data_IF_155225817790
#
_entry.id   IF_155225817790
#
_cell.length_a   1.000
_cell.length_b   1.000
_cell.length_c   1.000
_cell.angle_alpha   90.00
_cell.angle_beta   90.00
_cell.angle_gamma   90.00
#
_symmetry.space_group_name_H-M   'P 1'
#
loop_
_entity.id
_entity.type
_entity.pdbx_description
1 polymer ?
#
# COMPACT_ATOMS: atom_id res chain seq x y z
N UNK A 1 -7.03 29.56 14.71
CA UNK A 1 -5.83 28.26 14.99
C UNK A 1 -6.07 27.65 13.69
N UNK A 2 -7.30 27.30 13.37
CA UNK A 2 -7.64 26.68 12.31
C UNK A 2 -7.16 26.53 11.15
N UNK A 3 -7.20 28.29 10.72
CA UNK A 3 -6.29 28.57 8.97
C UNK A 3 -4.93 28.55 9.16
N UNK A 4 -4.14 28.75 10.45
CA UNK A 4 -2.94 28.62 11.34
C UNK A 4 -2.37 27.00 10.63
N UNK A 5 -3.02 26.29 11.54
CA UNK A 5 -3.00 24.72 11.19
C UNK A 5 -2.78 24.32 9.67
N UNK A 6 -4.20 24.82 9.00
CA UNK A 6 -4.51 24.78 7.42
C UNK A 6 -3.25 25.02 6.60
N UNK A 7 -2.61 26.37 6.54
CA UNK A 7 -1.32 26.79 5.98
C UNK A 7 -0.24 25.83 6.30
N UNK A 8 0.07 25.32 7.83
CA UNK A 8 1.00 25.13 8.02
C UNK A 8 0.91 23.26 7.25
N UNK A 9 -0.02 23.15 7.14
CA UNK A 9 -0.09 21.58 6.59
C UNK A 9 -0.03 21.71 4.81
N UNK A 10 -0.47 22.98 4.29
CA UNK A 10 -0.17 23.47 2.84
C UNK A 10 0.77 23.97 2.85
N UNK A 11 1.72 24.23 3.51
CA UNK A 11 3.05 24.08 3.58
C UNK A 11 3.90 22.55 3.36
N UNK A 12 3.38 22.07 3.67
CA UNK A 12 3.83 20.17 4.01
C UNK A 12 4.53 20.26 5.11
N UNK A 13 4.10 20.84 6.03
CA UNK A 13 4.35 20.50 7.43
C UNK A 13 3.91 19.03 8.07
N UNK A 14 4.35 17.89 8.53
CA UNK A 14 4.24 17.10 9.05
C UNK A 14 3.54 17.18 11.09
N UNK A 15 2.85 16.63 11.84
CA UNK A 15 2.10 16.85 12.24
C UNK A 15 2.83 16.85 13.45
N UNK A 16 4.09 15.92 13.40
CA UNK A 16 5.27 16.17 14.20
C UNK A 16 5.80 17.69 14.35
N UNK A 17 5.98 18.22 13.38
CA UNK A 17 6.80 19.45 13.35
C UNK A 17 5.51 21.05 14.01
N UNK A 18 4.64 20.65 13.38
CA UNK A 18 3.39 21.70 14.30
C UNK A 18 3.16 21.72 15.34
N UNK A 19 3.44 20.49 15.78
CA UNK A 19 3.11 20.13 17.37
C UNK A 19 4.76 20.98 17.93
N UNK A 20 5.90 20.52 17.85
CA UNK A 20 6.98 21.33 18.14
C UNK A 20 6.97 22.48 17.76
N UNK A 21 6.81 23.58 16.83
CA UNK A 21 6.67 24.66 17.02
C UNK A 21 5.19 25.26 17.77
N UNK A 22 4.48 24.92 17.91
CA UNK A 22 3.20 25.22 18.44
C UNK A 22 3.65 24.89 20.05
N UNK A 23 4.17 23.96 20.39
CA UNK A 23 4.71 23.70 21.82
C UNK A 23 5.61 24.88 22.16
N UNK A 24 6.62 25.65 21.75
CA UNK A 24 7.59 26.26 22.15
C UNK A 24 6.69 27.51 21.94
N UNK A 25 5.51 27.63 21.68
CA UNK A 25 4.71 29.07 21.79
C UNK A 25 3.42 29.19 23.20
N UNK A 26 3.82 27.69 23.89
CA UNK A 26 3.27 27.64 24.90
C UNK A 26 1.39 26.76 24.68
N UNK A 27 0.83 26.40 23.57
CA UNK A 27 -0.21 25.88 22.55
C UNK A 27 -0.25 24.43 23.46
N UNK A 28 -1.75 24.10 23.83
CA UNK A 28 -1.99 22.74 23.97
C UNK A 28 -2.26 21.85 23.11
N UNK A 29 -1.05 20.91 22.74
CA UNK A 29 -0.89 19.88 22.22
C UNK A 29 -1.93 18.94 21.83
N UNK A 30 -3.18 18.58 22.73
CA UNK A 30 -4.10 17.93 22.54
C UNK A 30 -5.21 18.86 21.54
N UNK A 31 -5.11 19.89 22.07
CA UNK A 31 -5.69 20.75 21.34
C UNK A 31 -5.55 21.24 19.68
N UNK A 32 -4.38 21.24 19.24
CA UNK A 32 -3.75 21.45 18.13
C UNK A 32 -3.82 19.75 17.14
N UNK A 33 -3.48 18.73 17.71
CA UNK A 33 -3.88 17.26 17.39
C UNK A 33 -5.45 17.19 17.23
N UNK A 34 -6.35 17.39 17.98
CA UNK A 34 -7.76 17.59 17.34
C UNK A 34 -8.10 18.03 16.89
N UNK A 35 -7.38 19.49 16.43
CA UNK A 35 -7.76 20.63 15.28
C UNK A 35 -7.13 19.78 13.85
N UNK A 36 -6.22 18.93 14.31
CA UNK A 36 -5.30 18.44 12.83
C UNK A 36 -6.32 17.22 12.42
N UNK A 37 -6.33 16.19 13.34
CA UNK A 37 -7.45 15.20 13.27
C UNK A 37 -8.53 15.65 12.45
N UNK A 38 -9.13 16.39 12.28
CA UNK A 38 -10.45 17.57 11.57
C UNK A 38 -9.71 17.49 10.21
N UNK A 39 -8.44 17.49 9.19
CA UNK A 39 -8.40 17.99 8.44
C UNK A 39 -8.48 16.27 7.57
N UNK A 40 -8.56 15.26 8.17
CA UNK A 40 -8.55 14.04 7.45
C UNK A 40 -9.83 14.15 6.93
N UNK A 41 -9.78 13.74 5.96
CA UNK A 41 -11.13 13.68 5.13
C UNK A 41 -12.30 14.78 4.75
N UNK A 42 -11.15 16.19 5.26
CA UNK A 42 -11.80 17.40 4.44
C UNK A 42 -11.70 17.84 3.14
N UNK A 43 -12.10 18.46 2.51
CA UNK A 43 -12.17 18.93 1.00
C UNK A 43 -10.74 19.80 1.03
N UNK A 44 -10.68 20.57 2.86
CA UNK A 44 -10.14 22.05 2.43
C UNK A 44 -8.46 21.21 2.61
N UNK A 45 -8.30 20.30 2.87
CA UNK A 45 -6.55 19.61 2.40
C UNK A 45 -6.53 19.24 0.94
N UNK A 46 -5.33 19.18 0.47
CA UNK A 46 -5.61 17.82 -0.78
C UNK A 46 -5.40 17.06 -0.07
N UNK A 47 -5.50 15.97 -1.07
CA UNK A 47 -5.93 14.12 -0.72
C UNK A 47 -4.32 13.37 0.10
N UNK A 48 -3.46 13.69 -0.75
CA UNK A 48 -2.23 13.53 -0.53
C UNK A 48 -1.76 13.81 1.01
N UNK A 49 -2.18 15.11 1.54
CA UNK A 49 -2.00 15.29 2.89
C UNK A 49 -2.93 14.81 3.54
N UNK A 50 -4.03 14.56 3.22
CA UNK A 50 -5.39 14.01 4.33
C UNK A 50 -4.38 12.84 4.66
N UNK A 51 -3.91 12.10 3.89
CA UNK A 51 -3.22 10.62 4.15
C UNK A 51 -2.29 10.72 4.31
N UNK A 52 -1.41 11.74 4.78
CA UNK A 52 0.09 11.83 4.73
C UNK A 52 -0.10 12.01 6.71
N UNK A 53 -1.20 13.03 6.94
CA UNK A 53 -1.62 13.75 8.06
C UNK A 53 -1.92 12.56 8.76
N UNK A 54 -3.19 11.36 8.50
CA UNK A 54 -3.91 10.10 8.94
C UNK A 54 -3.26 9.45 9.49
N UNK A 55 -2.27 8.73 8.41
CA UNK A 55 -1.15 8.21 8.86
C UNK A 55 -0.17 8.44 9.91
N UNK A 56 0.15 9.84 9.95
CA UNK A 56 1.23 10.19 11.35
C UNK A 56 0.29 10.41 12.48
N UNK A 57 -0.53 10.43 12.32
CA UNK A 57 -1.62 10.84 13.84
C UNK A 57 -1.85 9.51 14.25
N UNK A 58 -2.40 7.98 13.45
CA UNK A 58 -2.38 7.01 13.90
C UNK A 58 -0.99 5.96 13.98
N UNK A 59 0.10 6.39 13.80
CA UNK A 59 1.40 6.08 14.37
C UNK A 59 1.42 6.71 15.98
N UNK A 60 0.92 7.89 16.25
CA UNK A 60 0.80 8.33 17.50
C UNK A 60 0.35 8.21 18.45
N UNK A 61 -0.97 7.56 18.11
CA UNK A 61 -2.11 7.05 18.70
C UNK A 61 -2.28 6.22 19.62
N UNK A 62 -2.13 6.89 20.80
CA UNK A 62 -2.39 5.65 22.11
C UNK A 62 -3.84 4.38 21.82
N UNK A 63 -4.34 4.33 21.16
CA UNK A 63 -5.59 3.62 21.28
C UNK A 63 -6.52 3.34 20.41
N UNK A 64 -7.43 2.74 20.07
CA UNK A 64 -8.67 2.40 19.00
C UNK A 64 -9.32 3.63 18.82
N UNK A 65 -9.14 4.80 17.55
CA UNK A 65 -9.80 5.38 16.98
C UNK A 65 -10.07 5.19 15.66
N UNK A 66 -11.27 4.13 15.34
CA UNK A 66 -11.72 3.10 14.35
C UNK A 66 -12.51 4.47 13.58
N UNK A 67 -12.83 5.34 14.01
CA UNK A 67 -13.14 6.55 13.18
C UNK A 67 -12.14 6.99 12.32
N UNK A 68 -11.28 7.60 13.02
CA UNK A 68 -9.87 7.98 12.30
C UNK A 68 -9.40 7.01 11.51
N UNK A 69 -8.83 5.38 11.57
CA UNK A 69 -8.45 4.90 10.83
C UNK A 69 -9.53 4.67 9.82
N UNK A 70 -10.95 4.43 9.40
CA UNK A 70 -11.92 4.64 8.31
C UNK A 70 -11.82 6.05 7.28
N UNK A 71 -11.26 7.40 8.04
CA UNK A 71 -11.20 8.35 7.30
C UNK A 71 -10.01 8.06 6.81
N UNK A 72 -8.75 7.58 7.34
CA UNK A 72 -7.13 7.62 6.88
C UNK A 72 -7.72 6.13 5.14
N UNK A 73 -8.14 5.25 5.65
CA UNK A 73 -8.13 4.22 4.95
C UNK A 73 -9.19 4.46 3.29
N UNK A 74 -10.37 5.58 3.92
CA UNK A 74 -11.10 6.37 2.89
C UNK A 74 -10.12 7.53 1.97
N UNK A 75 -9.44 7.90 2.59
CA UNK A 75 -8.48 8.88 2.02
C UNK A 75 -7.32 8.40 0.89
N UNK A 76 -6.43 7.60 2.08
CA UNK A 76 -5.63 6.02 0.87
C UNK A 76 -6.31 5.44 -0.37
N UNK A 77 -7.58 5.22 0.31
CA UNK A 77 -8.09 4.42 -1.28
C UNK A 77 -8.43 5.19 -2.40
N UNK A 78 -9.11 6.53 -2.35
CA UNK A 78 -9.13 7.68 -2.88
C UNK A 78 -7.72 8.11 -3.42
N UNK A 79 -6.73 8.30 -2.59
CA UNK A 79 -5.72 8.56 -3.26
C UNK A 79 -4.79 7.46 -4.30
N UNK A 80 -5.66 6.31 -4.31
CA UNK A 80 -5.03 5.40 -5.20
C UNK A 80 -6.02 5.26 -6.22
N UNK A 81 -7.28 6.01 -6.50
CA UNK A 81 -7.99 5.94 -7.47
C UNK A 81 -7.81 7.58 -8.18
N UNK A 82 -7.31 8.67 -7.39
CA UNK A 82 -6.59 9.68 -8.00
C UNK A 82 -4.89 10.45 -7.41
N UNK A 83 -4.32 9.54 -7.89
CA UNK A 83 -2.86 9.97 -7.44
C UNK A 83 -2.80 11.02 -8.17
N UNK A 84 -1.44 11.02 -7.93
CA UNK A 84 -0.87 12.98 -7.93
C UNK A 84 -0.48 12.96 -9.65
N UNK A 85 -1.14 13.95 -10.41
CA UNK A 85 -0.82 14.12 -11.77
C UNK A 85 0.39 13.16 -11.97
N UNK A 86 1.55 13.61 -12.00
CA UNK A 86 2.98 13.23 -12.26
C UNK A 86 2.91 11.50 -12.23
N UNK A 87 2.24 10.85 -11.36
CA UNK A 87 2.12 9.68 -11.65
C UNK A 87 0.77 9.19 -11.91
N UNK A 88 0.03 9.88 -12.54
CA UNK A 88 -1.28 9.53 -13.08
C UNK A 88 -0.85 9.21 -14.80
N UNK A 89 -1.54 7.91 -15.12
CA UNK A 89 -2.07 7.26 -16.46
C UNK A 89 -3.05 8.44 -17.34
N UNK A 90 -2.94 9.15 -18.14
CA UNK A 90 -3.48 10.53 -18.93
C UNK A 90 -5.18 9.35 -19.11
N UNK A 91 -4.88 8.46 -19.29
CA UNK A 91 -5.92 7.23 -19.97
C UNK A 91 -7.22 6.51 -19.07
N UNK A 92 -6.15 5.84 -18.38
CA UNK A 92 -6.73 4.92 -17.37
C UNK A 92 -7.13 5.93 -15.71
N UNK A 93 -6.46 7.12 -15.68
CA UNK A 93 -6.49 7.69 -14.48
C UNK A 93 -6.09 7.16 -13.84
N UNK A 94 -5.53 6.02 -13.52
CA UNK A 94 -4.73 4.92 -12.62
C UNK A 94 -3.46 5.91 -12.13
N UNK A 95 -3.29 5.13 -11.01
CA UNK A 95 -1.75 4.72 -10.90
C UNK A 95 -1.01 4.26 -11.69
N UNK A 96 0.32 4.73 -12.40
CA UNK A 96 1.21 4.05 -13.13
C UNK A 96 1.58 2.97 -12.38
N UNK A 97 2.27 2.13 -13.35
CA UNK A 97 3.24 0.68 -12.82
C UNK A 97 4.29 0.77 -13.72
N UNK A 98 4.30 0.93 -14.86
CA UNK A 98 5.33 0.98 -15.68
C UNK A 98 5.55 2.18 -16.93
N UNK A 99 5.68 3.31 -16.28
CA UNK A 99 5.43 4.41 -17.35
C UNK A 99 6.49 4.28 -18.41
N UNK A 100 5.82 4.46 -19.54
CA UNK A 100 6.37 4.35 -20.97
C UNK A 100 6.15 6.00 -21.50
N UNK A 101 7.43 6.29 -22.20
CA UNK A 101 6.61 7.49 -23.08
C UNK A 101 6.65 7.25 -24.61
N UNK A 102 5.71 7.25 -25.43
CA UNK A 102 5.61 7.63 -26.84
C UNK A 102 6.57 8.25 -27.52
N UNK A 103 6.53 8.74 -29.14
CA UNK A 103 7.23 9.39 -29.72
C UNK A 103 6.68 10.60 -29.53
N UNK A 104 5.66 11.32 -29.04
CA UNK A 104 5.48 12.00 -28.87
C UNK A 104 5.80 13.14 -28.07
N UNK A 105 6.82 12.10 -26.85
CA UNK A 105 7.02 12.82 -25.15
C UNK A 105 5.84 12.27 -24.72
N UNK A 106 4.54 12.07 -24.56
CA UNK A 106 3.27 11.79 -23.67
C UNK A 106 3.77 10.39 -23.05
N UNK A 107 3.37 10.60 -21.80
CA UNK A 107 3.86 9.26 -21.00
C UNK A 107 2.32 8.54 -20.56
N UNK A 108 2.68 7.15 -20.56
CA UNK A 108 1.37 6.15 -20.20
C UNK A 108 1.93 5.35 -19.77
N UNK A 109 1.03 4.38 -18.57
CA UNK A 109 1.27 3.11 -18.32
C UNK A 109 1.39 2.05 -19.60
N UNK A 110 2.69 0.86 -19.16
CA UNK A 110 2.78 0.16 -20.11
C UNK A 110 1.50 -1.09 -20.57
N UNK A 111 0.33 -1.15 -19.45
CA UNK A 111 -0.88 -1.54 -19.69
C UNK A 111 -2.21 -0.55 -20.78
N UNK A 112 -1.57 0.98 -20.91
CA UNK A 112 -2.61 1.30 -21.94
C UNK A 112 -1.44 1.58 -23.23
N UNK A 113 -0.36 1.20 -23.13
CA UNK A 113 0.04 1.42 -24.40
C UNK A 113 0.29 0.09 -25.36
N UNK A 114 0.61 -1.35 -24.32
CA UNK A 114 0.46 -2.50 -24.90
C UNK A 114 -1.33 -3.35 -24.46
N UNK A 115 -1.33 -3.75 -25.32
CA UNK A 115 -2.47 -5.39 -25.15
C UNK A 115 -1.98 -6.28 -24.26
N UNK A 116 -2.99 -6.95 -24.47
CA UNK A 116 -2.13 -8.65 -23.69
C UNK A 116 -1.25 -9.05 -24.39
N UNK A 117 -1.20 -9.44 -25.69
CA UNK A 117 -0.43 -10.18 -26.59
C UNK A 117 0.85 -8.73 -26.83
N UNK A 118 1.16 -7.72 -26.22
CA UNK A 118 2.02 -7.09 -26.02
C UNK A 118 2.23 -6.22 -27.57
N UNK A 119 0.70 -6.02 -28.22
CA UNK A 119 1.12 -5.59 -29.81
C UNK A 119 0.44 -4.14 -28.98
N UNK A 120 1.40 -2.97 -29.72
CA UNK A 120 0.98 -1.53 -29.53
C UNK A 120 -0.48 -0.87 -30.08
N UNK A 121 -0.97 -0.62 -28.89
CA UNK A 121 -2.31 0.16 -29.14
C UNK A 121 -3.03 1.30 -29.96
N UNK A 122 -1.85 1.81 -30.26
CA UNK A 122 -2.19 3.82 -30.40
C UNK A 122 -1.74 3.43 -32.15
N UNK A 123 -2.70 3.95 -33.02
CA UNK A 123 -2.24 4.20 -34.63
C UNK A 123 -1.89 5.95 -34.36
N UNK A 124 -2.63 6.84 -33.48
CA UNK A 124 -2.00 7.69 -33.17
C UNK A 124 -2.36 8.55 -31.53
N UNK A 125 -1.70 9.60 -31.45
CA UNK A 125 -1.43 10.10 -29.94
C UNK A 125 -2.95 10.02 -29.18
N UNK A 126 -2.79 9.28 -28.16
CA UNK A 126 -4.30 9.60 -27.50
C UNK A 126 -4.58 11.39 -27.16
N UNK A 127 -3.27 12.45 -26.97
CA UNK A 127 -3.06 13.64 -26.56
C UNK A 127 -3.72 14.39 -27.68
N UNK A 128 -3.00 13.93 -28.67
CA UNK A 128 -2.79 14.97 -30.07
C UNK A 128 -3.00 14.63 -31.60
N UNK A 129 -3.76 13.55 -31.38
CA UNK A 129 -4.57 12.96 -32.41
C UNK A 129 -3.47 12.42 -33.83
N UNK A 130 -1.56 13.20 -33.67
CA UNK A 130 -1.02 12.81 -34.71
C UNK A 130 -0.91 11.34 -34.39
N UNK A 131 -0.46 10.78 -36.27
CA UNK A 131 0.06 9.86 -36.27
C UNK A 131 1.37 9.51 -35.57
N UNK A 132 1.67 8.20 -35.00
CA UNK A 132 2.96 7.38 -34.54
C UNK A 132 2.97 6.79 -34.66
N UNK A 133 4.49 6.49 -34.80
CA UNK A 133 5.24 5.08 -34.85
C UNK A 133 4.96 3.93 -33.55
N UNK A 134 4.68 2.94 -33.80
CA UNK A 134 4.42 1.96 -32.61
C UNK A 134 5.63 1.66 -31.62
N UNK A 135 6.49 2.78 -31.03
CA UNK A 135 7.54 2.73 -30.50
C UNK A 135 7.20 3.27 -29.24
N UNK A 136 7.52 2.94 -27.52
CA UNK A 136 7.49 3.61 -26.48
C UNK A 136 8.69 2.78 -25.78
N UNK A 137 9.48 3.80 -24.83
CA UNK A 137 9.99 3.36 -24.16
C UNK A 137 10.19 3.97 -22.76
N UNK A 138 10.96 3.01 -21.96
CA UNK A 138 10.46 3.03 -20.23
C UNK A 138 11.25 4.50 -19.98
N UNK A 139 10.83 4.71 -19.04
CA UNK A 139 10.79 6.42 -18.59
C UNK A 139 12.02 6.02 -17.08
N UNK A 140 12.71 5.49 -16.49
CA UNK A 140 14.05 5.20 -15.81
C UNK A 140 13.47 5.57 -14.69
N UNK A 141 13.55 7.25 -14.92
CA UNK A 141 13.52 8.06 -13.77
C UNK A 141 12.29 8.01 -13.31
N UNK A 142 11.28 8.25 -14.02
CA UNK A 142 9.76 8.45 -13.45
C UNK A 142 8.97 6.62 -12.68
N UNK A 143 9.71 5.81 -13.17
CA UNK A 143 9.97 4.56 -12.27
C UNK A 143 10.64 4.77 -11.43
N UNK A 144 11.49 4.90 -11.23
CA UNK A 144 11.78 5.61 -9.65
C UNK A 144 11.34 6.36 -8.85
N UNK A 145 10.96 7.15 -9.21
CA UNK A 145 10.16 8.49 -8.00
C UNK A 145 8.89 7.53 -8.01
N UNK A 146 8.19 7.36 -8.62
CA UNK A 146 7.15 6.14 -8.80
C UNK A 146 7.32 5.35 -7.45
N UNK A 147 8.57 4.08 -7.78
CA UNK A 147 8.59 3.20 -6.61
C UNK A 147 9.20 4.32 -5.17
N UNK A 148 9.85 4.75 -5.44
CA UNK A 148 10.48 5.97 -3.90
C UNK A 148 8.59 6.51 -3.32
N UNK A 149 7.95 7.04 -4.53
CA UNK A 149 6.17 7.56 -3.88
C UNK A 149 5.76 6.21 -2.75
N UNK A 150 5.10 5.20 -3.93
CA UNK A 150 4.82 3.69 -3.53
C UNK A 150 5.42 3.18 -2.28
N UNK A 151 6.96 3.03 -1.95
CA UNK A 151 7.05 2.54 -0.78
C UNK A 151 7.90 3.36 0.30
N UNK A 152 7.05 5.13 0.07
CA UNK A 152 7.10 5.69 1.02
C UNK A 152 5.89 5.65 1.84
N UNK A 153 4.80 5.74 0.65
CA UNK A 153 3.35 4.77 1.48
C UNK A 153 3.17 3.77 2.08
N UNK A 154 3.44 2.81 1.53
CA UNK A 154 3.84 1.30 2.18
C UNK A 154 4.41 1.17 3.46
N UNK A 155 5.24 1.91 3.69
CA UNK A 155 6.12 2.24 5.04
C UNK A 155 5.26 2.82 5.97
N UNK A 156 4.80 4.20 5.69
CA UNK A 156 3.60 4.59 6.57
C UNK A 156 2.21 4.18 7.07
N UNK A 157 1.73 3.19 5.73
CA UNK A 157 0.47 2.52 6.20
C UNK A 157 1.08 1.18 6.82
N UNK A 158 2.29 0.49 6.83
CA UNK A 158 2.79 -0.33 8.04
C UNK A 158 3.12 0.09 9.37
N UNK A 159 4.10 0.77 9.18
CA UNK A 159 3.88 1.72 10.79
C UNK A 159 2.70 2.34 10.92
N UNK A 160 1.80 2.59 10.86
CA UNK A 160 0.62 3.25 10.88
C UNK A 160 -0.24 1.71 11.34
N UNK A 161 -0.22 0.87 10.79
CA UNK A 161 -0.85 -0.81 11.28
C UNK A 161 0.14 -1.49 12.39
N UNK A 162 1.17 -1.35 12.51
CA UNK A 162 2.03 -1.62 13.65
C UNK A 162 1.52 -0.98 14.80
N UNK A 163 1.10 -0.08 14.78
CA UNK A 163 0.54 0.74 16.32
C UNK A 163 -0.95 0.80 16.97
N UNK A 164 -1.77 -0.03 15.69
CA UNK A 164 -3.40 -0.27 15.86
C UNK A 164 -3.49 -1.85 16.53
N UNK A 165 -3.96 -2.60 17.89
CA UNK A 165 -4.49 -3.66 17.94
C UNK A 165 -4.92 -4.21 16.88
N UNK A 166 -4.85 -5.57 16.84
CA UNK A 166 -5.06 -6.62 15.91
C UNK A 166 -6.57 -6.51 15.33
N UNK A 167 -7.86 -7.26 14.54
CA UNK A 167 -8.70 -6.90 13.99
C UNK A 167 -8.74 -6.20 12.72
N UNK A 168 -10.35 -5.55 13.06
CA UNK A 168 -11.04 -4.95 11.35
C UNK A 168 -10.25 -3.64 11.21
N UNK A 169 -9.87 -2.51 11.66
CA UNK A 169 -9.21 -1.90 11.70
C UNK A 169 -7.98 -1.71 11.30
N UNK A 170 -7.44 -2.41 11.83
CA UNK A 170 -5.67 -2.88 11.03
C UNK A 170 -5.91 -3.75 10.17
N UNK A 171 -6.91 -4.62 9.84
CA UNK A 171 -6.97 -5.31 8.41
C UNK A 171 -7.15 -4.47 7.28
N UNK A 172 -8.13 -3.37 7.64
CA UNK A 172 -8.46 -2.13 6.72
C UNK A 172 -7.63 -1.28 5.96
N UNK A 173 -6.52 -1.21 7.06
CA UNK A 173 -5.33 -0.96 6.52
C UNK A 173 -4.68 -1.42 5.55
N UNK A 174 -4.40 -2.81 6.36
CA UNK A 174 -3.30 -3.58 5.45
C UNK A 174 -4.09 -3.92 4.28
N UNK A 175 -4.91 -3.84 3.54
CA UNK A 175 -5.32 -3.96 2.58
C UNK A 175 -5.03 -2.98 0.98
N UNK A 176 -5.01 -1.84 1.94
CA UNK A 176 -4.17 -0.76 1.14
C UNK A 176 -3.12 -1.31 0.98
N UNK A 177 -2.11 -1.32 1.84
CA UNK A 177 -0.36 -1.98 2.22
C UNK A 177 -0.34 -3.39 1.22
N UNK A 178 -1.98 -4.25 0.94
CA UNK A 178 -1.36 -5.26 0.34
C UNK A 178 -1.42 -4.97 -1.22
N UNK A 179 -2.51 -3.81 -1.53
CA UNK A 179 -2.30 -3.18 -2.94
C UNK A 179 -1.15 -2.61 -3.56
N UNK A 180 -0.70 -1.75 -2.39
CA UNK A 180 0.78 -1.03 -3.08
C UNK A 180 1.75 -2.00 -3.07
N UNK A 181 1.91 -3.46 -2.00
CA UNK A 181 2.91 -4.34 -2.22
C UNK A 181 2.85 -5.02 -3.94
N UNK A 182 1.72 -5.25 -4.19
CA UNK A 182 1.39 -6.00 -5.82
C UNK A 182 1.72 -5.40 -6.21
N UNK A 183 1.88 -3.89 -6.27
CA UNK A 183 2.65 -3.13 -7.19
C UNK A 183 3.44 -2.78 -7.49
N UNK A 184 4.39 -3.36 -6.23
CA UNK A 184 5.92 -3.39 -6.17
C UNK A 184 6.35 -4.32 -6.53
N UNK A 185 5.82 -5.58 -6.18
CA UNK A 185 6.48 -6.65 -6.67
C UNK A 185 6.83 -7.38 -4.60
N UNK A 186 6.29 -8.21 -4.28
CA UNK A 186 6.42 -8.49 -3.02
C UNK A 186 8.10 -9.52 -3.12
N UNK A 187 8.06 -10.24 -4.06
CA UNK A 187 9.47 -10.65 -4.08
C UNK A 187 11.13 -9.69 -4.27
N UNK A 188 10.45 -8.70 -4.60
CA UNK A 188 11.91 -7.33 -4.92
C UNK A 188 11.64 -6.43 -3.54
N UNK A 189 10.84 -6.78 -2.42
CA UNK A 189 10.83 -5.88 -1.35
C UNK A 189 10.57 -6.91 -0.46
N UNK A 190 11.56 -8.24 -0.12
CA UNK A 190 11.40 -8.96 0.69
C UNK A 190 10.98 -8.27 2.05
N UNK A 191 11.73 -7.68 2.32
CA UNK A 191 11.59 -6.91 4.15
C UNK A 191 9.93 -6.15 4.11
N UNK A 192 9.47 -5.79 3.21
CA UNK A 192 8.07 -4.99 3.57
C UNK A 192 7.06 -6.01 3.39
N UNK A 193 7.35 -6.97 2.41
CA UNK A 193 6.47 -8.81 2.59
C UNK A 193 6.23 -9.23 4.10
N UNK A 194 7.40 -9.24 4.22
CA UNK A 194 7.79 -9.94 6.22
C UNK A 194 6.85 -8.75 6.87
N UNK A 195 7.20 -7.72 7.07
CA UNK A 195 6.50 -6.74 7.58
C UNK A 195 4.96 -6.95 7.47
N UNK A 196 4.80 -7.02 6.16
CA UNK A 196 3.12 -7.42 5.73
C UNK A 196 2.19 -8.38 6.75
N UNK A 197 3.25 -9.08 6.17
CA UNK A 197 2.43 -10.59 6.32
C UNK A 197 2.59 -11.08 8.52
N UNK A 198 3.85 -10.47 8.64
CA UNK A 198 3.68 -10.48 10.16
C UNK A 198 2.33 -9.95 10.82
N UNK A 199 1.81 -8.71 10.29
CA UNK A 199 1.15 -7.55 10.56
C UNK A 199 -0.15 -8.43 10.56
N UNK A 200 -0.35 -8.97 9.15
CA UNK A 200 -1.48 -9.63 8.63
C UNK A 200 -1.70 -11.17 9.50
N UNK A 201 -1.20 -11.61 10.04
CA UNK A 201 -1.23 -13.16 10.73
C UNK A 201 -1.25 -12.42 12.32
N UNK A 202 -0.78 -11.20 12.67
CA UNK A 202 -0.79 -11.17 14.33
C UNK A 202 -2.34 -10.41 14.37
N UNK A 203 -3.21 -10.04 13.21
CA UNK A 203 -3.98 -9.47 13.58
C UNK A 203 -5.45 -10.02 13.42
N UNK A 204 -5.17 -11.67 13.37
CA UNK A 204 -6.14 -12.53 13.42
C UNK A 204 -5.91 -13.43 14.30
N UNK A 205 -6.85 -13.98 14.71
CA UNK A 205 -7.41 -15.12 16.33
C UNK A 205 -7.13 -16.50 15.16
N UNK A 206 -6.80 -17.62 16.21
CA UNK A 206 -7.28 -18.93 15.31
C UNK A 206 -8.48 -19.53 15.01
N UNK A 207 -8.97 -19.22 13.96
CA UNK A 207 -10.22 -19.72 13.31
C UNK A 207 -9.83 -19.79 12.09
N UNK A 208 -11.03 -19.88 11.11
CA UNK A 208 -10.86 -20.01 9.91
C UNK A 208 -10.33 -18.97 8.90
N UNK A 209 -10.64 -17.59 9.53
CA UNK A 209 -10.08 -16.53 9.15
C UNK A 209 -8.54 -16.50 8.62
N UNK A 210 -7.85 -16.88 9.69
CA UNK A 210 -6.15 -17.17 10.00
C UNK A 210 -6.17 -18.38 9.14
N UNK A 211 -6.55 -18.90 8.88
CA UNK A 211 -6.30 -20.57 7.87
C UNK A 211 -6.11 -19.78 6.15
N UNK A 212 -7.19 -18.97 5.95
CA UNK A 212 -7.45 -18.54 4.73
C UNK A 212 -6.04 -17.16 4.41
N UNK A 213 -5.83 -16.46 5.40
CA UNK A 213 -4.24 -16.03 5.39
C UNK A 213 -2.93 -16.56 5.43
N UNK A 214 -3.14 -17.60 6.10
CA UNK A 214 -2.05 -18.49 6.05
C UNK A 214 -1.95 -18.93 4.58
N UNK A 215 -3.08 -19.62 3.59
CA UNK A 215 -3.46 -20.12 2.89
C UNK A 215 -2.73 -18.97 1.48
N UNK A 216 -2.76 -17.54 1.82
CA UNK A 216 -2.62 -16.80 1.47
C UNK A 216 -1.00 -16.38 0.77
N UNK A 217 -0.26 -16.70 2.37
CA UNK A 217 0.99 -16.38 2.88
C UNK A 217 1.87 -17.64 1.91
N UNK A 218 1.32 -18.62 2.05
CA UNK A 218 1.85 -19.84 1.42
C UNK A 218 1.76 -20.16 -0.20
N UNK A 219 1.09 -19.33 -0.56
CA UNK A 219 0.64 -19.33 -2.31
C UNK A 219 1.71 -17.56 -3.04
N UNK A 220 1.51 -16.89 -2.52
CA UNK A 220 1.78 -15.74 -2.74
C UNK A 220 3.52 -15.45 -2.73
N UNK A 221 4.11 -15.95 -1.34
CA UNK A 221 5.48 -15.88 -1.60
C UNK A 221 6.24 -17.49 -1.62
N UNK A 222 5.69 -17.85 -2.44
CA UNK A 222 5.60 -19.23 -2.35
C UNK A 222 6.25 -20.31 -1.08
N UNK A 223 6.21 -19.74 -0.01
CA UNK A 223 7.05 -20.33 1.41
C UNK A 223 7.04 -21.85 1.20
N UNK A 224 6.62 -22.85 0.16
CA UNK A 224 7.41 -24.67 0.15
C UNK A 224 8.58 -24.16 -0.41
N UNK A 225 9.08 -23.38 -1.48
CA UNK A 225 10.36 -23.15 -2.13
C UNK A 225 11.41 -22.39 -0.93
N UNK A 226 10.86 -21.65 -0.35
CA UNK A 226 11.42 -21.13 0.94
C UNK A 226 12.15 -21.93 2.38
N UNK A 227 13.13 -21.82 2.29
CA UNK A 227 14.56 -22.24 3.52
C UNK A 227 13.54 -21.93 4.46
N UNK A 228 13.92 -22.91 5.59
CA UNK A 228 13.35 -22.90 7.04
C UNK A 228 13.99 -21.84 7.59
N UNK A 229 15.37 -21.30 7.17
CA UNK A 229 16.25 -19.94 7.92
C UNK A 229 15.05 -18.44 7.26
N UNK A 230 14.10 -18.70 5.98
CA UNK A 230 13.33 -17.48 5.81
C UNK A 230 12.73 -17.46 6.50
N UNK A 231 12.39 -15.73 6.93
CA UNK A 231 11.58 -14.99 8.13
C UNK A 231 9.87 -15.82 7.67
N UNK A 232 9.66 -15.00 6.27
CA UNK A 232 8.39 -15.75 5.72
C UNK A 232 8.22 -17.43 6.25
N UNK A 233 9.24 -18.44 5.96
CA UNK A 233 8.79 -19.77 6.49
C UNK A 233 8.56 -19.91 8.01
N UNK A 234 9.35 -19.22 8.82
CA UNK A 234 9.20 -18.66 10.54
C UNK A 234 7.83 -18.34 10.46
N UNK A 235 7.29 -17.84 9.86
CA UNK A 235 6.12 -17.09 10.30
C UNK A 235 4.82 -18.03 9.90
N UNK A 236 4.93 -18.46 8.79
CA UNK A 236 4.28 -19.80 7.95
C UNK A 236 3.89 -20.91 9.18
N UNK A 237 4.96 -21.40 9.86
CA UNK A 237 5.18 -22.37 10.75
C UNK A 237 4.75 -22.00 11.66
N UNK A 238 4.73 -21.03 12.35
CA UNK A 238 4.57 -20.28 13.94
C UNK A 238 2.79 -20.38 13.86
N UNK A 239 2.36 -19.80 12.56
CA UNK A 239 0.72 -19.29 12.38
C UNK A 239 -0.22 -20.41 12.18
N UNK A 240 0.72 -21.86 11.44
CA UNK A 240 0.16 -22.81 11.76
C UNK A 240 0.60 -23.96 12.43
N UNK A 241 1.36 -23.73 13.99
CA UNK A 241 1.35 -24.38 14.55
C UNK A 241 -0.19 -23.73 15.80
N UNK A 242 -0.12 -22.32 15.79
CA UNK A 242 -1.62 -21.52 16.51
C UNK A 242 -2.60 -22.11 15.84
N UNK A 243 -2.90 -22.48 14.65
CA UNK A 243 -4.28 -23.01 14.01
C UNK A 243 -3.99 -24.43 14.75
N UNK A 244 -3.11 -25.34 14.67
CA UNK A 244 -3.35 -26.78 14.99
C UNK A 244 -3.88 -26.45 16.53
N UNK A 245 -2.58 -26.20 17.49
CA UNK A 245 -3.37 -25.88 18.55
C UNK A 245 -4.49 -25.33 19.17
N UNK A 246 -5.08 -24.67 18.71
CA UNK A 246 -6.59 -24.57 18.78
C UNK A 246 -7.37 -25.14 18.15
N UNK A 247 -7.25 -26.19 17.55
CA UNK A 247 -7.89 -27.59 16.61
C UNK A 247 -8.48 -26.58 15.50
N UNK A 248 -8.12 -25.65 15.01
CA UNK A 248 -8.78 -24.91 13.60
C UNK A 248 -8.18 -25.38 12.38
N UNK A 249 -7.52 -25.53 12.48
CA UNK A 249 -6.30 -26.73 11.12
C UNK A 249 -5.99 -27.84 11.70
N UNK A 250 -6.04 -29.25 10.65
CA UNK A 250 -5.18 -30.06 10.69
C UNK A 250 -3.78 -29.98 10.45
N UNK A 251 -2.74 -30.94 10.76
CA UNK A 251 -1.37 -30.84 10.42
C UNK A 251 -0.90 -30.91 8.94
N UNK A 252 -2.42 -32.23 8.38
CA UNK A 252 -2.05 -31.87 7.17
C UNK A 252 -2.78 -31.19 6.15
N UNK A 253 -3.94 -30.57 6.73
CA UNK A 253 -4.56 -29.47 5.55
C UNK A 253 -3.60 -27.93 5.54
N UNK A 254 -2.87 -28.10 6.50
CA UNK A 254 -1.48 -27.04 6.76
C UNK A 254 -0.44 -27.50 5.53
N UNK A 255 0.22 -28.32 5.75
CA UNK A 255 0.82 -29.07 4.89
C UNK A 255 0.50 -29.19 3.36
N UNK A 256 -0.83 -29.17 3.16
CA UNK A 256 -1.26 -29.40 1.59
C UNK A 256 -1.10 -27.60 0.84
N UNK A 257 -1.39 -26.55 2.07
CA UNK A 257 -0.76 -25.10 1.94
C UNK A 257 0.41 -25.03 0.93
N UNK A 258 1.10 -25.99 1.22
CA UNK A 258 2.36 -26.09 1.15
C UNK A 258 2.92 -26.45 -0.49
N UNK A 259 2.30 -27.06 -1.17
CA UNK A 259 1.94 -27.81 -2.15
C UNK A 259 1.19 -27.63 -3.84
N UNK A 260 0.10 -26.71 -2.98
CA UNK A 260 -1.15 -26.57 -4.46
C UNK A 260 -0.89 -25.26 -5.10
N UNK A 261 0.73 -24.62 -4.86
CA UNK A 261 0.93 -23.53 -5.90
C UNK A 261 1.98 -23.75 -6.72
N UNK A 262 2.23 -25.04 -7.18
CA UNK A 262 3.29 -25.25 -8.10
C UNK A 262 2.54 -24.80 -9.64
N UNK A 263 1.59 -25.14 -10.10
CA UNK A 263 0.25 -25.22 -11.01
C UNK A 263 0.21 -23.39 -11.55
N UNK A 264 1.11 -22.71 -11.06
CA UNK A 264 1.26 -21.52 -11.96
C UNK A 264 2.61 -20.61 -12.34
N UNK A 265 3.47 -21.45 -12.19
CA UNK A 265 4.52 -21.42 -13.29
C UNK A 265 4.76 -22.51 -14.71
N UNK A 266 3.50 -22.60 -14.54
CA UNK A 266 3.29 -23.13 -15.99
C UNK A 266 2.40 -22.24 -17.24
N UNK A 267 3.24 -21.11 -17.23
CA UNK A 267 2.70 -20.72 -18.61
C UNK A 267 3.25 -20.85 -19.61
N UNK A 268 2.30 -21.07 -20.87
CA UNK A 268 2.55 -21.64 -22.02
C UNK A 268 4.36 -21.00 -22.86
N UNK A 269 5.11 -21.16 -22.95
CA UNK A 269 6.31 -20.84 -23.34
C UNK A 269 5.89 -19.72 -25.33
#
# INVERSE_FOLDING_TARGET
MTDTLRAMVGMGLSVGQIETMLSGLGLNLATVRGEVEKFVGSPSISLQRQSSIGLELLQDSQGNNDTLVAQVVASLESELEDPPERFRDPVSYNLMNEPRVIETGHVFDESTVFDENGDFRFDTCPMTRREIQPLAFPIVFLKKELIDYKLRRLDAVLAAAGRLPGGKPRDALLRVGKALLDQLGSGTYIHRAERYWTLRVDSMEPGPELVEVVGALAAEESVGKLDASSPLRALFDGATARLIDAGAATREGCDAMLIVYDARTLGPH
#
